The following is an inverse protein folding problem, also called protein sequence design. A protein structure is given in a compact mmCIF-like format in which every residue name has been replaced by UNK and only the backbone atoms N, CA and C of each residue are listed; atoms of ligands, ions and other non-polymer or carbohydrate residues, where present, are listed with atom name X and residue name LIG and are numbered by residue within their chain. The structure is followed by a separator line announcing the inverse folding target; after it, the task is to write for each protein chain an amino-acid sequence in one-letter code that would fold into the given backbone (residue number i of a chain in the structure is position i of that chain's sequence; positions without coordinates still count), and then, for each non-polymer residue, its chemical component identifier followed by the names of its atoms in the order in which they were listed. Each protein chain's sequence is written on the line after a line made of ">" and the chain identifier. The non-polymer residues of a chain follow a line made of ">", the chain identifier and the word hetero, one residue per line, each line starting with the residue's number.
data_IF_768757524650
#
_entry.id   IF_768757524650
#
_cell.length_a   1.000
_cell.length_b   1.000
_cell.length_c   1.000
_cell.angle_alpha   90.00
_cell.angle_beta   90.00
_cell.angle_gamma   90.00
#
_symmetry.space_group_name_H-M   'P 1'
#
loop_
_entity.id
_entity.type
_entity.pdbx_description
1 polymer ?
#
# COMPACT_ATOMS: atom_id res chain seq x y z
N UNK A 1 0.75 5.35 4.51
CA UNK A 1 2.26 6.88 5.14
C UNK A 1 0.89 6.73 6.08
N UNK A 2 -0.03 7.14 6.95
CA UNK A 2 -0.81 7.13 8.34
C UNK A 2 0.21 6.99 9.39
N UNK A 3 0.55 5.34 9.31
CA UNK A 3 1.50 4.70 10.24
C UNK A 3 2.11 3.80 9.64
N UNK A 4 3.38 4.36 9.06
CA UNK A 4 4.09 3.53 8.14
C UNK A 4 5.10 2.03 8.97
N UNK A 5 4.91 1.02 9.00
CA UNK A 5 5.94 -0.03 9.91
C UNK A 5 6.90 -0.74 8.93
N UNK A 6 7.07 -0.70 7.56
CA UNK A 6 7.79 -1.37 6.53
C UNK A 6 9.34 -0.89 6.91
N UNK A 7 9.61 0.08 6.73
CA UNK A 7 10.58 0.56 6.92
C UNK A 7 11.66 0.28 8.59
N UNK A 8 10.77 -0.03 9.65
CA UNK A 8 11.31 -0.55 10.64
C UNK A 8 11.57 -1.68 10.39
N UNK A 9 10.50 -2.74 9.82
CA UNK A 9 10.45 -4.08 9.21
C UNK A 9 11.78 -4.75 8.62
N UNK A 10 12.26 -3.57 7.65
CA UNK A 10 13.28 -3.85 6.63
C UNK A 10 14.87 -3.09 7.14
N UNK A 11 14.59 -2.79 8.65
CA UNK A 11 16.14 -2.00 8.85
C UNK A 11 16.28 -0.94 8.29
N UNK A 12 14.88 -0.28 7.58
CA UNK A 12 15.68 1.07 6.51
C UNK A 12 15.24 2.37 7.09
N UNK A 13 15.56 3.32 7.01
CA UNK A 13 15.38 4.52 6.93
C UNK A 13 13.51 5.20 6.83
N UNK A 14 12.98 5.41 7.52
CA UNK A 14 11.45 6.10 6.81
C UNK A 14 11.62 7.21 5.47
N UNK A 15 12.84 8.13 5.92
CA UNK A 15 12.83 9.02 4.73
C UNK A 15 13.11 9.38 3.77
N UNK A 16 13.16 9.91 2.70
CA UNK A 16 13.12 9.83 1.15
C UNK A 16 12.22 8.60 0.67
N UNK A 17 11.32 8.75 0.60
CA UNK A 17 10.04 7.95 0.24
C UNK A 17 9.08 8.66 -0.50
N UNK A 18 7.90 7.62 -0.38
CA UNK A 18 6.72 7.63 -1.20
C UNK A 18 6.25 9.45 -0.96
N UNK A 19 5.76 9.59 0.21
CA UNK A 19 5.50 10.94 0.67
C UNK A 19 6.52 12.09 -0.14
N UNK A 20 7.71 12.13 -0.42
CA UNK A 20 8.35 12.82 -0.86
C UNK A 20 8.29 12.78 -2.35
N UNK A 21 8.19 11.71 -2.97
CA UNK A 21 7.77 11.51 -4.51
C UNK A 21 6.72 12.29 -5.00
N UNK A 22 5.82 12.29 -4.20
CA UNK A 22 4.70 12.57 -4.35
C UNK A 22 4.05 13.94 -4.24
N UNK A 23 5.28 14.65 -3.22
CA UNK A 23 5.55 16.26 -3.14
C UNK A 23 6.50 16.80 -4.09
N UNK A 24 6.88 15.75 -5.25
CA UNK A 24 7.89 16.20 -6.16
C UNK A 24 9.21 16.71 -5.48
N UNK A 25 9.31 16.39 -4.14
CA UNK A 25 10.50 16.70 -3.97
C UNK A 25 11.74 15.73 -4.10
N UNK A 26 11.47 14.54 -4.63
CA UNK A 26 12.89 13.78 -5.07
C UNK A 26 11.75 12.61 -6.33
N UNK A 27 13.06 12.01 -7.11
CA UNK A 27 12.68 11.67 -8.15
C UNK A 27 13.11 9.56 -8.01
N UNK A 28 12.07 8.33 -8.68
CA UNK A 28 12.19 7.70 -8.51
C UNK A 28 13.38 6.88 -7.34
N UNK A 29 14.87 7.34 -8.80
CA UNK A 29 15.61 6.16 -8.14
C UNK A 29 16.49 6.94 -6.90
N UNK A 30 15.82 8.08 -6.05
CA UNK A 30 16.06 8.77 -4.70
C UNK A 30 15.32 8.06 -3.91
N UNK A 31 14.05 6.99 -3.92
CA UNK A 31 13.14 6.64 -2.85
C UNK A 31 13.17 4.96 -3.10
N UNK A 32 14.06 5.12 -4.38
CA UNK A 32 14.41 2.95 -4.24
C UNK A 32 15.49 2.37 -3.56
N UNK A 33 14.93 1.95 -2.69
CA UNK A 33 16.18 1.29 -1.65
C UNK A 33 16.30 -0.26 -1.63
N UNK A 34 17.62 -0.46 -1.19
CA UNK A 34 17.72 -1.76 -0.99
C UNK A 34 17.02 -2.41 0.00
N UNK A 35 15.90 -3.48 0.13
CA UNK A 35 15.72 -3.97 1.13
C UNK A 35 16.38 -5.19 2.50
N UNK A 36 17.76 -5.55 2.00
CA UNK A 36 18.50 -6.61 1.94
C UNK A 36 18.64 -7.69 1.55
N UNK A 37 17.51 -8.12 0.75
CA UNK A 37 16.79 -9.60 0.37
C UNK A 37 17.14 -9.08 -1.34
N UNK A 38 17.72 -10.47 -2.08
CA UNK A 38 17.72 -10.50 -3.54
C UNK A 38 16.04 -10.42 -4.12
N UNK A 39 16.54 -9.42 -5.07
CA UNK A 39 15.15 -9.37 -6.05
C UNK A 39 14.04 -8.72 -5.86
N UNK A 40 14.52 -7.89 -4.12
CA UNK A 40 13.37 -7.27 -3.73
C UNK A 40 13.91 -5.90 -3.55
N UNK A 41 12.88 -4.89 -3.53
CA UNK A 41 13.81 -3.49 -3.09
C UNK A 41 12.66 -2.70 -2.14
N UNK A 42 12.56 -1.48 -1.80
CA UNK A 42 11.63 -1.13 -0.68
C UNK A 42 11.38 0.33 -1.25
N UNK A 43 10.17 0.84 -1.01
CA UNK A 43 9.62 2.28 -1.13
C UNK A 43 9.11 2.64 0.43
N UNK A 44 10.12 3.16 1.38
CA UNK A 44 9.43 3.53 2.47
C UNK A 44 8.52 4.24 2.42
N UNK A 45 7.78 4.66 3.13
CA UNK A 45 6.28 5.73 3.17
C UNK A 45 6.88 7.31 3.06
N UNK A 46 8.18 7.39 3.30
CA UNK A 46 9.02 8.55 3.43
C UNK A 46 8.47 10.02 4.65
N UNK A 47 8.78 11.04 4.35
CA UNK A 47 8.24 12.17 5.57
C UNK A 47 7.10 12.10 5.77
N UNK A 48 6.65 12.45 7.07
CA UNK A 48 5.49 12.96 7.78
C UNK A 48 5.17 14.66 6.81
N UNK A 49 4.35 14.29 6.06
CA UNK A 49 4.04 15.28 4.96
C UNK A 49 2.29 15.56 5.42
N UNK A 50 1.79 16.37 5.38
CA UNK A 50 0.41 17.36 5.49
C UNK A 50 -0.87 16.18 4.24
N UNK A 51 -1.96 16.12 4.58
CA UNK A 51 -2.46 15.44 3.62
C UNK A 51 -1.98 14.37 2.90
N UNK A 52 -2.20 13.32 3.22
CA UNK A 52 -1.65 12.04 2.66
C UNK A 52 -2.62 11.66 1.48
N UNK A 53 -4.00 11.89 1.77
CA UNK A 53 -4.78 11.85 0.88
C UNK A 53 -5.15 12.47 -0.33
N UNK A 54 -4.83 13.82 -0.54
CA UNK A 54 -4.17 14.67 -1.55
C UNK A 54 -3.04 14.42 -2.08
N UNK A 55 -1.86 13.82 -1.43
CA UNK A 55 -0.76 13.54 -2.05
C UNK A 55 -1.06 12.06 -2.66
N UNK A 56 -1.87 11.04 -2.23
CA UNK A 56 -2.24 9.95 -3.45
C UNK A 56 -3.18 9.94 -4.18
N UNK A 57 -4.02 11.15 -4.09
CA UNK A 57 -4.73 11.46 -4.92
C UNK A 57 -4.12 12.59 -6.32
N UNK A 58 -2.94 12.59 -6.21
CA UNK A 58 -2.01 13.88 -7.37
C UNK A 58 -1.74 12.42 -8.56
N UNK A 59 -1.67 12.86 -9.60
CA UNK A 59 -1.32 12.26 -10.79
C UNK A 59 -0.07 11.66 -10.57
N UNK A 60 0.66 12.11 -9.45
CA UNK A 60 2.01 11.49 -8.82
C UNK A 60 2.16 9.96 -8.85
N UNK A 61 1.04 9.42 -8.73
CA UNK A 61 0.79 7.95 -7.76
C UNK A 61 0.94 7.25 -9.20
N UNK A 62 0.17 7.55 -10.55
CA UNK A 62 0.02 6.70 -11.56
C UNK A 62 1.29 6.98 -12.23
N UNK A 63 1.47 8.14 -12.01
CA UNK A 63 3.33 8.25 -12.74
C UNK A 63 3.83 7.22 -12.09
N UNK A 64 4.42 7.25 -10.70
CA UNK A 64 4.99 6.22 -9.80
C UNK A 64 4.67 4.53 -10.55
N UNK A 65 3.55 3.83 -10.39
CA UNK A 65 3.58 3.12 -10.96
C UNK A 65 3.68 2.72 -12.97
N UNK A 66 2.98 3.62 -13.08
CA UNK A 66 4.30 3.53 -15.04
C UNK A 66 5.74 3.39 -15.08
N UNK A 67 6.59 4.08 -14.29
CA UNK A 67 7.72 4.04 -13.66
C UNK A 67 8.00 2.82 -13.01
N UNK A 68 7.52 2.15 -12.45
CA UNK A 68 7.87 0.97 -11.38
C UNK A 68 7.55 -0.25 -12.42
N UNK A 69 6.49 -0.06 -13.38
CA UNK A 69 6.23 -1.57 -14.12
C UNK A 69 7.09 -1.81 -14.99
N UNK A 70 8.39 -0.71 -15.51
CA UNK A 70 9.10 -0.78 -16.32
C UNK A 70 10.10 -1.45 -16.20
N UNK A 71 10.22 -1.33 -14.77
CA UNK A 71 11.49 -1.88 -13.85
C UNK A 71 11.22 -2.97 -13.20
N UNK A 72 10.41 -3.69 -12.61
CA UNK A 72 9.58 -4.89 -11.21
C UNK A 72 8.60 -5.57 -12.35
N UNK A 73 9.00 -6.79 -11.97
CA UNK A 73 7.61 -7.77 -12.60
C UNK A 73 6.95 -7.68 -11.68
N UNK A 74 6.92 -7.32 -10.17
CA UNK A 74 5.56 -7.46 -9.24
C UNK A 74 6.04 -6.02 -8.30
N UNK A 75 4.90 -5.61 -8.19
CA UNK A 75 4.84 -4.26 -7.16
C UNK A 75 3.64 -4.55 -6.39
N UNK A 76 4.70 -4.56 -5.10
CA UNK A 76 3.57 -4.56 -3.59
C UNK A 76 3.52 -3.68 -2.59
N UNK A 77 2.07 -2.85 -2.72
CA UNK A 77 1.53 -2.36 -1.99
C UNK A 77 1.03 -2.30 -0.74
N UNK A 78 1.95 -1.94 0.43
CA UNK A 78 1.21 -1.92 1.72
C UNK A 78 0.02 -0.51 1.77
N UNK A 79 -0.72 -0.83 2.36
CA UNK A 79 -2.01 0.33 2.27
C UNK A 79 -3.28 0.05 3.90
N UNK A 80 -3.18 1.24 4.01
CA UNK A 80 -4.17 1.73 5.41
C UNK A 80 -5.13 0.70 5.39
N UNK A 81 -5.19 0.19 6.44
CA UNK A 81 -7.17 -0.34 6.34
C UNK A 81 -8.21 0.45 5.33
N UNK A 82 -8.87 -0.24 4.63
CA UNK A 82 -9.69 -0.03 3.91
C UNK A 82 -11.33 0.96 4.87
N UNK A 83 -10.96 0.76 5.61
CA UNK A 83 -12.09 1.55 6.89
C UNK A 83 -11.76 2.34 7.44
N UNK A 84 -10.70 2.66 7.21
CA UNK A 84 -10.05 3.80 8.40
C UNK A 84 -9.67 4.84 7.37
N UNK A 85 -9.54 4.86 6.07
CA UNK A 85 -9.65 5.91 5.32
C UNK A 85 -9.45 6.05 4.05
N UNK A 86 -9.90 6.71 3.02
CA UNK A 86 -9.94 6.92 2.03
C UNK A 86 -8.12 6.40 1.21
N UNK A 87 -7.47 6.52 1.64
CA UNK A 87 -5.89 6.27 1.22
C UNK A 87 -6.01 5.01 0.40
N UNK A 88 -6.53 3.87 1.21
CA UNK A 88 -6.16 2.64 0.65
C UNK A 88 -7.01 2.47 -1.03
N UNK A 89 -8.26 2.93 -0.93
CA UNK A 89 -9.11 3.21 -2.34
C UNK A 89 -8.28 3.96 -3.10
N UNK A 90 -7.76 4.83 -2.49
CA UNK A 90 -6.87 5.56 -4.03
C UNK A 90 -6.14 4.82 -4.62
N UNK A 91 -5.34 4.23 -3.70
CA UNK A 91 -4.02 3.66 -4.03
C UNK A 91 -4.59 2.04 -4.86
N UNK A 92 -5.38 1.46 -4.32
CA UNK A 92 -6.35 0.20 -4.96
C UNK A 92 -6.54 1.17 -6.51
N UNK A 93 -6.98 1.79 -6.87
CA UNK A 93 -7.70 2.67 -7.87
C UNK A 93 -6.62 2.11 -9.24
N UNK A 94 -5.18 2.43 -8.29
CA UNK A 94 -4.43 2.54 -9.21
C UNK A 94 -3.38 1.51 -9.25
N UNK A 95 -4.23 0.12 -8.58
CA UNK A 95 -3.41 -1.42 -8.77
C UNK A 95 -4.32 -2.23 -9.89
N UNK A 96 -3.76 -3.20 -10.05
CA UNK A 96 -4.15 -4.28 -10.88
C UNK A 96 -5.34 -5.52 -10.08
N UNK A 97 -4.96 -5.02 -8.93
CA UNK A 97 -5.79 -6.13 -7.89
C UNK A 97 -5.63 -5.92 -6.93
N UNK A 98 -6.46 -6.12 -5.48
CA UNK A 98 -6.19 -6.08 -3.87
C UNK A 98 -6.61 -7.71 -4.01
N UNK A 99 -5.63 -7.57 -2.84
CA UNK A 99 -5.56 -8.68 -2.01
C UNK A 99 -6.11 -8.48 0.01
N UNK A 100 -7.33 -9.05 -0.07
CA UNK A 100 -7.82 -7.80 2.01
C UNK A 100 -7.62 -9.48 2.75
N UNK A 101 -6.67 -8.45 3.76
CA UNK A 101 -6.21 -9.32 4.81
C UNK A 101 -7.45 -9.08 5.92
N UNK A 102 -8.09 -10.25 6.83
CA UNK A 102 -9.07 -10.41 7.61
C UNK A 102 -8.63 -11.16 8.94
N UNK A 103 -8.39 -10.50 9.88
CA UNK A 103 -8.32 -11.07 11.34
C UNK A 103 -9.52 -11.65 12.05
N UNK A 104 -8.56 -13.43 12.12
CA UNK A 104 -9.44 -14.29 12.69
C UNK A 104 -10.14 -13.93 13.87
N UNK A 105 -11.23 -14.49 13.91
CA UNK A 105 -12.30 -14.01 15.54
C UNK A 105 -12.15 -12.64 15.70
N UNK A 106 -11.53 -11.55 15.31
CA UNK A 106 -11.41 -10.40 15.37
C UNK A 106 -12.36 -9.58 14.05
N UNK A 107 -12.54 -9.42 13.19
CA UNK A 107 -13.02 -9.37 12.16
C UNK A 107 -14.88 -9.21 12.22
N UNK A 108 -15.71 -8.88 11.84
CA UNK A 108 -16.99 -9.07 12.15
C UNK A 108 -17.46 -9.17 10.58
N UNK A 109 -18.23 -10.18 10.51
CA UNK A 109 -18.47 -10.80 8.76
C UNK A 109 -19.19 -9.73 8.12
N UNK A 110 -19.89 -8.81 8.76
CA UNK A 110 -20.36 -7.43 8.27
C UNK A 110 -19.69 -6.69 7.65
N UNK A 111 -18.71 -6.54 8.65
CA UNK A 111 -17.80 -5.74 8.25
C UNK A 111 -16.62 -5.63 7.25
N UNK A 112 -16.83 -7.55 7.07
CA UNK A 112 -15.77 -7.94 5.79
C UNK A 112 -16.46 -7.29 4.32
N UNK A 113 -17.88 -8.05 4.42
CA UNK A 113 -18.94 -7.55 3.43
C UNK A 113 -19.03 -6.57 2.94
N UNK A 114 -19.20 -5.35 4.02
CA UNK A 114 -19.36 -3.78 3.32
C UNK A 114 -18.17 -3.44 2.76
N UNK A 115 -16.32 -3.89 3.65
CA UNK A 115 -14.93 -3.58 2.33
C UNK A 115 -15.38 -3.86 1.57
N UNK A 116 -15.67 -5.69 1.35
CA UNK A 116 -16.10 -6.31 -0.46
C UNK A 116 -16.59 -5.49 -1.10
N UNK A 117 -17.69 -5.16 -0.93
CA UNK A 117 -18.43 -4.02 -1.55
C UNK A 117 -17.93 -3.34 -1.87
N UNK A 118 -17.54 -1.87 -1.02
CA UNK A 118 -16.74 -0.97 -0.84
C UNK A 118 -15.63 -1.08 -2.21
N UNK A 119 -14.72 -1.64 -2.11
CA UNK A 119 -13.58 -2.43 -3.37
C UNK A 119 -14.35 -2.80 -4.52
N UNK A 120 -15.28 -3.35 -4.72
CA UNK A 120 -16.19 -3.53 -5.82
C UNK A 120 -16.28 -2.47 -6.34
N UNK A 121 -16.53 -1.77 -5.83
CA UNK A 121 -17.47 -0.31 -6.29
C UNK A 121 -16.28 0.35 -6.50
N UNK A 122 -15.19 0.44 -6.30
CA UNK A 122 -13.86 0.96 -6.99
C UNK A 122 -13.55 0.20 -8.57
N UNK A 123 -14.13 -0.63 -8.86
CA UNK A 123 -13.54 -0.90 -9.95
C UNK A 123 -12.46 -2.07 -10.30
N UNK A 124 -11.29 -1.93 -9.00
CA UNK A 124 -10.39 -2.74 -8.79
C UNK A 124 -11.17 -4.14 -8.49
N UNK A 125 -10.14 -5.23 -9.35
CA UNK A 125 -10.49 -6.49 -8.95
C UNK A 125 -9.93 -7.19 -7.27
N UNK A 126 -10.67 -7.87 -6.71
CA UNK A 126 -10.56 -8.44 -5.55
C UNK A 126 -10.13 -9.52 -5.67
N UNK A 127 -9.20 -9.87 -5.99
CA UNK A 127 -8.14 -11.14 -6.39
C UNK A 127 -8.53 -12.03 -5.11
N UNK A 128 -8.12 -12.03 -4.08
CA UNK A 128 -8.71 -13.10 -3.06
C UNK A 128 -8.41 -12.32 -1.60
N UNK A 129 -8.79 -13.48 -0.52
CA UNK A 129 -8.63 -13.22 0.92
C UNK A 129 -7.50 -13.91 2.15
N UNK A 130 -6.94 -12.81 2.60
CA UNK A 130 -5.77 -13.94 3.72
C UNK A 130 -6.51 -13.97 4.75
N UNK A 131 -7.27 -14.72 5.30
CA UNK A 131 -7.63 -14.81 6.62
C UNK A 131 -6.08 -14.56 7.37
N UNK A 132 -5.84 -14.17 8.29
CA UNK A 132 -4.45 -14.05 8.76
C UNK A 132 -4.82 -14.37 10.67
N UNK A 133 -4.45 -14.55 12.08
CA UNK A 133 -4.40 -14.77 13.00
C UNK A 133 -5.31 -15.84 13.34
N UNK A 134 -5.66 -16.77 12.16
CA UNK A 134 -5.99 -18.29 12.57
C UNK A 134 -5.05 -19.10 13.16
N UNK A 135 -5.77 -19.91 13.92
CA UNK A 135 -5.16 -20.78 15.09
C UNK A 135 -5.17 -21.84 14.63
N UNK A 136 -3.83 -22.34 14.28
CA UNK A 136 -3.60 -23.71 13.51
C UNK A 136 -4.21 -24.87 14.06
N UNK A 137 -4.92 -24.93 15.60
CA UNK A 137 -4.81 -25.86 15.55
C UNK A 137 -6.36 -25.90 15.93
N UNK A 138 -7.51 -25.39 15.16
CA UNK A 138 -8.83 -25.53 15.28
C UNK A 138 -9.79 -26.06 13.37
#
# INVERSE_FOLDING_TARGET
>A
MRRPTLHAILGQLRRDGLSNYLANQQTLQDIVKESGYSNLHVITAGDQLPGPTELLSSGRLAELFDELKGRYDRVIVDASPVNAAADAQIVAASTDGVVLVVAYASTKRAELQKTAKTLSQNGTPLLGIVLNKADRDR
#
